data_IF_075420602807
#
_entry.id   IF_075420602807
#
_cell.length_a   1.000
_cell.length_b   1.000
_cell.length_c   1.000
_cell.angle_alpha   90.00
_cell.angle_beta   90.00
_cell.angle_gamma   90.00
#
_symmetry.space_group_name_H-M   'P 1'
#
loop_
_entity.id
_entity.type
_entity.pdbx_description
1 polymer ?
#
# COMPACT_ATOMS: atom_id res chain seq x y z
N UNK A 1 -8.99 14.29 14.44
CA UNK A 1 -8.73 12.90 14.14
C UNK A 1 -7.59 13.38 15.03
N UNK A 2 -7.14 11.84 15.73
CA UNK A 2 -5.81 12.03 16.84
C UNK A 2 -5.80 10.32 16.75
N UNK A 3 -4.28 9.82 16.70
CA UNK A 3 -3.99 8.35 16.58
C UNK A 3 -2.83 8.28 16.92
N UNK A 4 -2.69 6.76 17.60
CA UNK A 4 -1.68 5.94 17.83
C UNK A 4 -1.12 4.75 16.89
N UNK A 5 0.08 4.58 16.78
CA UNK A 5 0.90 3.33 16.32
C UNK A 5 1.52 2.98 17.68
N UNK A 6 1.20 1.08 17.84
CA UNK A 6 1.59 0.52 18.41
C UNK A 6 2.12 -1.31 18.32
N UNK A 7 2.46 -1.90 19.01
CA UNK A 7 2.27 -3.34 18.72
C UNK A 7 3.34 -3.63 17.82
N UNK A 8 4.65 -3.63 17.60
CA UNK A 8 5.63 -3.65 16.62
C UNK A 8 5.95 -5.33 17.40
N UNK A 9 6.49 -6.93 16.50
CA UNK A 9 6.19 -6.60 14.77
C UNK A 9 4.97 -6.83 14.51
N UNK A 10 3.93 -6.64 14.90
CA UNK A 10 2.73 -6.87 14.57
C UNK A 10 1.98 -5.61 15.10
N UNK A 11 2.32 -4.63 13.99
CA UNK A 11 1.44 -3.16 14.36
C UNK A 11 0.14 -2.66 14.12
N UNK A 12 -0.83 -2.26 15.02
CA UNK A 12 -1.74 -1.33 14.69
C UNK A 12 -1.52 -0.13 15.14
N UNK A 13 -2.62 0.51 14.27
CA UNK A 13 -2.77 1.60 14.31
C UNK A 13 -4.79 2.40 14.86
N UNK A 14 -4.52 2.87 15.85
CA UNK A 14 -5.71 3.01 16.53
C UNK A 14 -6.06 4.65 15.80
N UNK A 15 -6.79 5.09 15.29
CA UNK A 15 -7.63 6.53 14.96
C UNK A 15 -8.73 6.51 15.98
N UNK A 16 -8.64 7.88 16.84
CA UNK A 16 -9.49 8.39 17.77
C UNK A 16 -10.40 9.50 16.81
N UNK A 17 -11.66 9.00 16.49
CA UNK A 17 -12.46 10.35 15.88
C UNK A 17 -13.55 11.19 16.09
N UNK A 18 -13.53 12.16 15.90
CA UNK A 18 -14.49 13.49 16.25
C UNK A 18 -15.80 12.29 15.48
N UNK A 19 -17.11 13.38 16.12
CA UNK A 19 -18.49 13.46 15.29
C UNK A 19 -18.18 13.92 13.85
N UNK A 20 -18.49 13.15 12.78
CA UNK A 20 -18.44 13.22 11.48
C UNK A 20 -17.06 12.90 10.32
N UNK A 21 -15.96 12.84 11.37
CA UNK A 21 -14.59 12.61 10.78
C UNK A 21 -14.82 11.21 10.52
N UNK A 22 -14.61 10.86 9.04
CA UNK A 22 -13.87 9.69 8.51
C UNK A 22 -13.13 9.23 7.60
N UNK A 23 -12.55 7.83 8.01
CA UNK A 23 -11.87 7.15 7.75
C UNK A 23 -12.37 6.09 6.33
N UNK A 24 -10.95 6.22 5.33
CA UNK A 24 -11.08 5.50 4.25
C UNK A 24 -10.23 4.51 4.39
N UNK A 25 -10.90 2.81 3.71
CA UNK A 25 -9.44 2.11 4.02
C UNK A 25 -10.43 0.98 2.42
N UNK A 26 -9.45 -0.09 2.27
CA UNK A 26 -9.80 -0.92 1.13
C UNK A 26 -10.51 -2.32 2.20
N UNK A 27 -11.30 -3.29 1.38
CA UNK A 27 -12.02 -4.11 2.16
C UNK A 27 -11.14 -5.00 2.86
N UNK A 28 -11.49 -5.38 4.25
CA UNK A 28 -10.70 -5.94 5.12
C UNK A 28 -9.83 -5.45 5.96
N UNK A 29 -9.44 -4.23 5.84
CA UNK A 29 -7.97 -3.98 6.62
C UNK A 29 -8.74 -3.40 7.72
N UNK A 30 -10.35 -2.86 8.48
CA UNK A 30 -10.90 -2.95 9.58
C UNK A 30 -10.59 -4.40 11.07
N UNK A 31 -10.03 -3.91 11.51
CA UNK A 31 -9.61 -4.78 12.51
C UNK A 31 -10.74 -4.59 13.49
N UNK A 32 -10.69 -4.01 14.57
CA UNK A 32 -11.96 -3.16 15.30
C UNK A 32 -12.36 -2.07 15.33
N UNK A 33 -13.49 -1.51 15.94
CA UNK A 33 -14.29 -0.41 16.07
C UNK A 33 -15.00 0.11 17.31
N UNK A 34 -15.21 1.28 17.60
CA UNK A 34 -16.25 1.56 18.43
C UNK A 34 -18.14 1.30 17.76
N UNK A 35 -19.15 1.11 18.73
CA UNK A 35 -20.41 0.87 18.00
C UNK A 35 -21.32 2.08 16.94
N UNK A 36 -19.91 2.96 17.50
CA UNK A 36 -20.81 4.05 16.87
C UNK A 36 -20.21 4.69 15.70
N UNK A 37 -19.14 3.83 15.34
CA UNK A 37 -18.76 3.72 13.88
C UNK A 37 -19.56 3.54 12.67
N UNK A 38 -20.18 4.07 11.93
CA UNK A 38 -20.94 3.60 10.43
C UNK A 38 -19.95 3.76 9.20
N UNK A 39 -20.45 2.16 8.87
CA UNK A 39 -19.95 1.83 7.82
C UNK A 39 -20.77 1.81 6.84
N UNK A 40 -19.76 2.68 5.60
CA UNK A 40 -20.73 2.71 3.80
C UNK A 40 -19.11 1.90 2.99
N UNK A 41 -19.96 1.17 2.24
CA UNK A 41 -19.14 0.98 0.63
C UNK A 41 -19.40 1.27 0.24
N UNK A 42 -18.36 1.72 -1.05
CA UNK A 42 -19.21 2.62 -2.40
C UNK A 42 -18.20 1.91 -3.19
N UNK A 43 -18.87 0.93 -4.37
CA UNK A 43 -18.04 1.29 -5.57
C UNK A 43 -17.58 2.23 -6.27
N UNK A 44 -16.08 2.53 -6.74
CA UNK A 44 -15.68 3.37 -7.81
C UNK A 44 -16.56 4.36 -8.03
N UNK A 45 -17.72 4.21 -8.54
CA UNK A 45 -18.90 4.66 -9.94
C UNK A 45 -19.70 5.83 -9.18
N UNK A 46 -19.86 5.44 -7.60
CA UNK A 46 -21.34 6.70 -7.10
C UNK A 46 -20.79 7.26 -6.29
N UNK A 47 -20.13 8.41 -6.00
CA UNK A 47 -20.13 9.88 -5.33
C UNK A 47 -19.19 10.40 -5.75
N UNK A 48 -19.21 11.33 -6.11
CA UNK A 48 -18.58 12.52 -7.16
C UNK A 48 -16.99 12.41 -7.72
N UNK A 49 -16.26 12.72 -8.48
CA UNK A 49 -15.14 13.00 -9.07
C UNK A 49 -14.38 12.97 -8.18
N UNK A 50 -14.11 12.35 -6.91
CA UNK A 50 -12.95 12.60 -6.15
C UNK A 50 -11.77 10.86 -6.34
N UNK A 51 -13.02 9.87 -7.13
CA UNK A 51 -11.95 9.10 -7.36
C UNK A 51 -11.55 9.03 -8.79
N UNK A 52 -10.89 9.46 -9.39
CA UNK A 52 -10.70 9.63 -10.71
C UNK A 52 -9.97 8.17 -11.25
N UNK A 53 -10.93 7.98 -12.20
CA UNK A 53 -10.83 6.97 -12.97
C UNK A 53 -10.80 5.66 -12.58
N UNK A 54 -11.71 4.95 -12.79
CA UNK A 54 -11.53 3.03 -12.60
C UNK A 54 -10.31 2.56 -13.04
N UNK A 55 -9.81 1.79 -12.75
CA UNK A 55 -8.93 0.70 -12.71
C UNK A 55 -9.29 0.42 -13.57
N UNK A 56 -8.50 0.22 -14.63
CA UNK A 56 -9.01 -0.44 -16.28
C UNK A 56 -9.04 -2.37 -15.63
N UNK A 57 -10.46 -2.41 -15.25
CA UNK A 57 -10.57 -3.93 -15.06
C UNK A 57 -11.34 -4.10 -13.41
N UNK A 58 -11.23 -3.28 -12.83
CA UNK A 58 -11.49 -4.21 -11.21
C UNK A 58 -12.33 -2.93 -10.48
N UNK A 59 -13.26 -3.01 -9.98
CA UNK A 59 -13.89 -1.89 -9.08
C UNK A 59 -13.46 -1.89 -8.06
N UNK A 60 -12.58 -1.07 -7.52
CA UNK A 60 -12.01 -0.57 -5.95
C UNK A 60 -12.78 -0.65 -5.19
N UNK A 61 -13.08 -1.38 -4.30
CA UNK A 61 -14.46 -1.51 -3.66
C UNK A 61 -13.87 -0.39 -2.15
N UNK A 62 -14.00 0.91 -1.69
CA UNK A 62 -13.87 1.75 -0.53
C UNK A 62 -14.67 1.31 0.85
N UNK A 63 -14.48 1.06 1.57
CA UNK A 63 -15.04 1.45 2.82
C UNK A 63 -14.50 2.56 3.67
N UNK A 64 -16.01 3.35 3.65
CA UNK A 64 -16.02 4.69 4.47
C UNK A 64 -16.66 4.32 6.12
N UNK A 65 -15.80 4.54 7.17
CA UNK A 65 -16.38 4.30 8.36
C UNK A 65 -15.91 5.91 9.19
N UNK A 66 -17.47 5.92 9.26
CA UNK A 66 -17.70 7.91 9.95
C UNK A 66 -18.13 7.79 11.43
N UNK A 67 -17.34 8.29 12.41
CA UNK A 67 -17.92 8.51 13.63
C UNK A 67 -19.39 9.25 14.12
N UNK A 68 -20.51 8.47 14.39
CA UNK A 68 -21.74 9.24 14.54
C UNK A 68 -21.99 9.68 16.02
N UNK A 69 -22.80 10.57 16.21
CA UNK A 69 -23.19 11.36 18.05
C UNK A 69 -22.12 11.23 18.44
N UNK A 70 -21.01 11.65 18.23
CA UNK A 70 -19.74 11.99 19.31
C UNK A 70 -18.26 11.19 18.92
N UNK A 71 -17.36 10.84 19.87
CA UNK A 71 -16.24 10.12 19.35
C UNK A 71 -15.99 9.05 18.79
N UNK A 72 -15.60 8.88 18.48
CA UNK A 72 -15.41 7.27 17.67
C UNK A 72 -14.08 6.91 17.60
N UNK A 73 -13.60 5.36 17.92
CA UNK A 73 -12.97 4.83 18.01
C UNK A 73 -12.75 3.83 16.55
N UNK A 74 -11.36 3.67 15.92
CA UNK A 74 -11.30 2.37 14.78
C UNK A 74 -9.98 1.48 14.74
N UNK A 75 -9.56 0.91 14.44
CA UNK A 75 -8.37 0.45 14.09
C UNK A 75 -8.09 -0.75 13.01
N UNK A 76 -6.73 -0.54 12.60
CA UNK A 76 -6.46 -1.06 11.55
C UNK A 76 -4.79 -1.77 12.64
N UNK A 77 -5.13 -2.69 11.90
CA UNK A 77 -3.60 -4.01 12.04
C UNK A 77 -3.10 -4.36 10.61
N UNK A 78 -1.92 -4.22 10.65
CA UNK A 78 -1.23 -5.14 9.54
C UNK A 78 -1.19 -6.28 9.62
N UNK A 79 -1.55 -7.03 8.39
CA UNK A 79 -1.98 -8.10 7.92
C UNK A 79 -0.57 -8.86 8.41
N UNK A 80 0.90 -8.74 8.20
CA UNK A 80 2.13 -9.05 8.55
C UNK A 80 2.57 -8.98 9.34
N UNK A 81 4.07 -9.24 9.81
CA UNK A 81 4.64 -8.63 11.18
C UNK A 81 5.66 -7.68 9.95
N UNK A 82 5.56 -6.26 10.58
CA UNK A 82 6.47 -5.07 9.61
C UNK A 82 6.37 -4.04 10.50
N UNK A 83 5.63 -2.69 9.96
CA UNK A 83 5.89 -1.62 10.23
C UNK A 83 4.55 -0.75 9.66
N UNK A 84 3.88 0.02 10.64
CA UNK A 84 2.75 1.11 9.92
C UNK A 84 3.91 1.94 10.37
N UNK A 85 3.63 3.08 8.89
CA UNK A 85 4.17 4.64 9.29
C UNK A 85 2.72 5.30 8.84
N UNK A 86 2.60 6.80 9.37
CA UNK A 86 1.92 7.57 8.59
C UNK A 86 2.57 8.69 7.75
N UNK A 87 2.01 9.25 6.69
CA UNK A 87 2.39 10.03 6.18
C UNK A 87 1.60 11.51 6.08
N UNK A 88 1.45 12.83 6.75
CA UNK A 88 1.05 13.66 6.19
C UNK A 88 1.13 14.41 4.68
N UNK A 89 -0.01 14.10 3.88
CA UNK A 89 -0.19 14.74 2.93
C UNK A 89 -0.68 16.25 2.56
N UNK A 90 -0.05 17.01 2.58
CA UNK A 90 -0.68 18.32 2.20
C UNK A 90 -1.10 19.03 0.99
N UNK A 91 -1.75 19.70 0.35
CA UNK A 91 -1.92 20.30 -1.03
C UNK A 91 -0.66 20.27 -1.46
N UNK A 92 -0.49 19.56 -2.86
CA UNK A 92 0.14 19.65 -4.00
C UNK A 92 1.72 18.21 -3.63
N UNK A 93 1.33 18.05 -2.39
CA UNK A 93 2.09 17.17 -2.48
C UNK A 93 1.89 15.46 -2.53
N UNK A 94 2.17 14.41 -2.92
CA UNK A 94 2.05 13.40 -3.25
C UNK A 94 2.91 12.19 -2.48
N UNK A 95 2.55 10.82 -2.80
CA UNK A 95 3.76 9.82 -1.98
C UNK A 95 2.94 8.89 -3.31
N UNK A 96 3.75 8.28 -3.56
CA UNK A 96 3.50 7.08 -4.35
C UNK A 96 3.68 5.58 -3.88
N UNK A 97 2.67 4.51 -3.75
CA UNK A 97 2.79 3.78 -2.97
C UNK A 97 2.35 2.16 -3.41
N UNK A 98 3.04 1.26 -3.32
CA UNK A 98 2.29 0.07 -3.51
C UNK A 98 1.16 -0.38 -3.40
N UNK A 99 0.04 -0.93 -3.83
CA UNK A 99 -1.45 -1.01 -3.64
C UNK A 99 -1.60 -1.66 -2.57
N UNK A 100 -0.98 -2.67 -2.14
CA UNK A 100 -0.82 -3.59 -0.85
C UNK A 100 -0.59 -3.20 0.48
N UNK A 101 0.77 -1.74 0.01
CA UNK A 101 1.02 -0.92 1.23
C UNK A 101 -0.16 0.11 1.80
N UNK A 102 -0.83 0.37 1.34
CA UNK A 102 -2.43 1.32 1.77
C UNK A 102 -2.82 0.65 2.44
N UNK A 103 -3.05 1.20 3.55
CA UNK A 103 -3.62 0.29 4.67
C UNK A 103 -5.19 1.73 5.05
N UNK A 104 -4.96 2.85 5.32
CA UNK A 104 -6.16 3.63 5.68
C UNK A 104 -5.84 5.09 5.04
N UNK A 105 -7.06 5.47 5.25
CA UNK A 105 -6.18 7.19 5.30
C UNK A 105 -8.11 8.05 5.61
N UNK A 106 -7.47 9.02 5.91
CA UNK A 106 -8.16 10.37 6.16
C UNK A 106 -9.26 10.67 4.99
N UNK A 107 -11.01 11.18 4.70
CA UNK A 107 -11.43 11.27 3.74
C UNK A 107 -10.81 12.13 2.77
N UNK A 108 -9.85 13.11 3.32
CA UNK A 108 -9.69 14.26 2.08
C UNK A 108 -8.27 13.48 1.34
N UNK A 109 -7.87 12.32 1.49
CA UNK A 109 -6.78 11.86 0.59
C UNK A 109 -7.75 11.39 -0.50
N UNK A 110 -6.99 11.03 -1.89
CA UNK A 110 -7.20 10.49 -2.79
C UNK A 110 -6.40 9.63 -3.24
N UNK A 111 -7.23 9.10 -4.37
CA UNK A 111 -6.50 7.68 -4.86
C UNK A 111 -6.50 7.45 -6.28
N UNK A 112 -5.14 7.12 -7.15
CA UNK A 112 -4.95 7.04 -8.46
C UNK A 112 -3.79 6.27 -8.95
N UNK A 113 -3.78 5.30 -10.06
CA UNK A 113 -3.13 4.63 -10.30
C UNK A 113 -1.89 5.73 -11.33
N UNK A 114 -0.63 5.30 -10.09
CA UNK A 114 0.43 5.53 -10.97
C UNK A 114 1.12 4.93 -11.62
N UNK A 115 1.46 3.56 -11.55
CA UNK A 115 1.76 2.68 -12.45
C UNK A 115 1.12 1.28 -12.43
N UNK A 116 1.50 0.99 -13.61
CA UNK A 116 0.77 -0.34 -13.63
C UNK A 116 1.55 -1.21 -14.66
N UNK A 117 2.04 -2.72 -13.97
CA UNK A 117 2.50 -3.32 -15.20
C UNK A 117 2.10 -4.78 -14.70
N UNK A 118 1.08 -5.51 -15.61
CA UNK A 118 0.53 -6.94 -15.30
C UNK A 118 1.45 -7.70 -15.64
N UNK A 119 2.08 -8.32 -14.35
CA UNK A 119 3.14 -9.32 -14.89
C UNK A 119 2.57 -11.21 -14.16
N UNK A 120 2.75 -11.77 -15.11
CA UNK A 120 2.16 -13.04 -15.48
C UNK A 120 2.47 -13.99 -14.58
N UNK A 121 3.73 -13.75 -13.81
CA UNK A 121 3.85 -14.92 -12.49
C UNK A 121 2.34 -14.27 -11.82
N UNK A 122 2.09 -15.15 -10.57
CA UNK A 122 1.04 -14.99 -9.98
C UNK A 122 1.75 -14.16 -8.16
N UNK A 123 2.93 -13.68 -8.84
CA UNK A 123 3.26 -13.01 -7.02
C UNK A 123 2.54 -11.86 -7.04
N UNK A 124 1.94 -10.99 -7.69
CA UNK A 124 0.94 -10.28 -6.92
C UNK A 124 -0.35 -10.21 -7.28
N UNK A 125 -1.06 -11.74 -6.61
CA UNK A 125 -2.27 -11.95 -6.62
C UNK A 125 -3.47 -12.25 -7.50
N UNK A 126 -2.33 -11.96 -8.94
CA UNK A 126 -2.82 -11.64 -10.71
C UNK A 126 -3.08 -10.41 -10.85
N UNK A 127 -3.14 -9.44 -10.41
CA UNK A 127 -3.58 -7.94 -10.96
C UNK A 127 -1.96 -7.43 -11.37
N UNK A 128 -0.95 -7.54 -10.76
CA UNK A 128 -0.10 -7.62 -11.50
C UNK A 128 0.88 -6.35 -10.30
N UNK A 129 1.64 -5.91 -10.92
CA UNK A 129 2.65 -4.88 -9.73
C UNK A 129 1.99 -3.52 -9.78
N UNK A 130 0.70 -2.91 -8.73
CA UNK A 130 0.42 -1.32 -9.48
C UNK A 130 0.92 -0.92 -7.93
N UNK A 131 1.17 0.56 -8.79
CA UNK A 131 1.92 1.74 -7.61
C UNK A 131 0.56 2.25 -7.12
N UNK A 132 0.22 3.37 -6.28
CA UNK A 132 -0.66 4.25 -6.27
C UNK A 132 0.01 5.44 -6.43
N UNK A 133 -0.85 6.76 -6.62
CA UNK A 133 -0.61 8.04 -6.32
C UNK A 133 -1.84 8.42 -5.09
N UNK A 134 -0.70 8.73 -4.04
CA UNK A 134 -1.63 9.37 -2.65
C UNK A 134 -1.67 10.78 -2.57
N UNK A 135 -2.99 11.46 -2.91
CA UNK A 135 -2.49 13.00 -3.21
C UNK A 135 -3.74 13.46 -2.15
N UNK A 136 -4.22 15.16 -2.40
CA UNK A 136 -4.67 15.49 -1.38
C UNK A 136 -4.58 16.47 -0.24
N UNK A 137 -5.37 16.42 0.70
CA UNK A 137 -5.35 16.69 2.14
C UNK A 137 -5.70 15.63 3.20
N UNK A 138 -4.63 15.55 4.11
CA UNK A 138 -5.22 14.66 5.48
C UNK A 138 -3.68 13.98 5.78
N UNK A 139 -4.10 12.74 6.12
CA UNK A 139 -3.44 11.72 6.90
C UNK A 139 -3.17 10.08 6.24
N UNK A 140 -2.28 9.73 5.39
CA UNK A 140 -1.95 8.18 5.10
C UNK A 140 -1.69 7.08 5.67
N UNK A 141 -1.88 5.72 6.15
CA UNK A 141 -1.30 4.78 6.97
C UNK A 141 -0.79 4.10 5.75
N UNK A 142 0.49 3.66 5.83
CA UNK A 142 1.00 2.49 4.67
C UNK A 142 1.35 1.30 5.86
N UNK A 143 1.39 0.21 5.77
CA UNK A 143 1.92 -1.05 5.95
C UNK A 143 2.61 -1.30 5.07
N UNK A 144 3.64 -2.08 5.82
CA UNK A 144 5.00 -2.00 5.28
C UNK A 144 5.55 -3.91 6.11
N UNK A 145 5.66 -4.73 4.87
CA UNK A 145 6.18 -5.90 5.43
C UNK A 145 7.30 -5.69 5.79
N UNK A 146 7.78 -6.38 7.34
CA UNK A 146 8.86 -6.54 7.58
C UNK A 146 9.64 -4.91 8.20
N UNK A 147 10.89 -5.08 7.98
CA UNK A 147 11.93 -4.07 8.39
C UNK A 147 11.58 -2.97 7.08
N UNK A 148 11.45 -1.45 7.44
CA UNK A 148 11.56 -0.08 6.27
C UNK A 148 12.72 0.01 6.33
N UNK A 149 13.26 0.58 5.18
CA UNK A 149 14.96 1.08 4.82
C UNK A 149 14.17 2.11 3.75
N UNK A 150 14.51 3.16 4.54
CA UNK A 150 14.41 4.63 3.61
C UNK A 150 15.88 4.89 3.08
N UNK A 151 16.15 5.24 1.62
CA UNK A 151 16.70 5.72 0.64
C UNK A 151 16.57 7.14 0.20
N UNK A 152 17.35 8.33 0.23
CA UNK A 152 17.26 9.81 -0.48
C UNK A 152 18.14 9.35 -1.42
N UNK A 153 17.31 9.71 -2.92
CA UNK A 153 18.59 9.79 -4.36
C UNK A 153 18.50 10.93 -4.80
N UNK A 154 19.70 11.31 -4.74
CA UNK A 154 20.10 12.67 -5.68
C UNK A 154 19.28 12.83 -7.31
N UNK A 155 19.14 13.83 -8.05
CA UNK A 155 19.15 14.09 -8.91
C UNK A 155 19.83 12.87 -10.64
N UNK A 156 19.07 12.18 -10.76
CA UNK A 156 19.84 10.63 -11.76
C UNK A 156 20.33 10.02 -10.95
N UNK A 157 20.39 10.19 -9.72
CA UNK A 157 20.77 8.68 -8.84
C UNK A 157 19.92 7.64 -8.91
N UNK A 158 20.17 6.34 -9.12
CA UNK A 158 19.18 4.95 -9.32
C UNK A 158 19.97 4.28 -8.11
N UNK A 159 18.82 3.38 -7.93
CA UNK A 159 18.93 2.05 -7.22
C UNK A 159 18.04 1.56 -7.85
N UNK A 160 18.45 -0.43 -7.72
CA UNK A 160 17.92 -1.77 -8.93
C UNK A 160 17.46 -2.42 -7.97
N UNK A 161 16.10 -2.50 -7.49
CA UNK A 161 15.41 -3.53 -6.87
C UNK A 161 14.07 -4.53 -7.18
N UNK A 162 14.52 -5.84 -6.71
CA UNK A 162 13.18 -6.33 -6.95
C UNK A 162 12.16 -6.24 -6.45
N UNK A 163 11.36 -6.22 -7.62
CA UNK A 163 10.22 -5.28 -8.09
C UNK A 163 9.14 -5.41 -6.68
N UNK A 164 8.87 -6.56 -5.52
CA UNK A 164 8.14 -6.66 -4.93
C UNK A 164 8.98 -5.78 -3.49
N UNK A 165 10.29 -5.73 -3.41
CA UNK A 165 10.55 -4.95 -2.32
C UNK A 165 10.37 -2.84 -2.43
N UNK A 166 9.81 -2.95 -3.47
CA UNK A 166 10.05 -1.15 -2.98
C UNK A 166 8.25 -0.98 -2.74
N UNK A 167 8.34 -0.24 -2.06
CA UNK A 167 6.71 0.21 -0.99
C UNK A 167 6.88 1.61 -1.20
N UNK A 168 6.81 2.25 -0.76
CA UNK A 168 6.65 3.22 -1.11
C UNK A 168 7.71 4.38 -1.94
N UNK A 169 7.16 5.26 -2.27
CA UNK A 169 8.41 6.44 -2.73
C UNK A 169 7.81 7.97 -3.01
N UNK A 170 8.41 9.43 -3.03
CA UNK A 170 8.10 10.16 -2.93
C UNK A 170 8.21 10.49 -4.95
N UNK A 171 7.00 11.53 -5.22
CA UNK A 171 6.39 11.81 -6.79
C UNK A 171 7.75 11.70 -7.30
N UNK A 172 8.62 12.66 -6.73
CA UNK A 172 10.01 12.99 -7.40
C UNK A 172 10.91 11.99 -8.55
N UNK A 173 10.29 10.61 -7.31
CA UNK A 173 10.89 9.21 -8.49
C UNK A 173 10.52 9.36 -9.51
N UNK A 174 11.60 8.30 -10.29
CA UNK A 174 10.76 7.66 -11.50
C UNK A 174 10.80 6.18 -11.31
N UNK A 175 10.38 5.23 -11.95
CA UNK A 175 10.12 3.72 -12.18
C UNK A 175 10.10 3.40 -13.61
N UNK A 176 11.64 2.55 -13.78
CA UNK A 176 11.17 1.57 -14.89
C UNK A 176 11.48 0.20 -14.43
N UNK A 177 10.49 -0.84 -15.30
CA UNK A 177 10.41 -2.22 -14.68
C UNK A 177 11.63 -3.31 -15.62
N UNK A 178 12.76 -3.81 -15.60
CA UNK A 178 13.60 -4.36 -16.11
C UNK A 178 12.99 -5.78 -15.86
N UNK A 179 12.93 -6.66 -16.50
CA UNK A 179 13.27 -8.15 -17.00
C UNK A 179 14.51 -8.78 -17.06
N UNK A 180 14.67 -9.21 -15.80
CA UNK A 180 16.09 -10.11 -15.69
C UNK A 180 16.66 -10.85 -16.94
N UNK A 181 17.80 -10.57 -17.46
CA UNK A 181 18.12 -11.43 -18.55
C UNK A 181 18.30 -12.96 -18.19
N UNK A 182 17.94 -13.58 -19.14
CA UNK A 182 18.21 -15.36 -19.08
C UNK A 182 17.55 -16.06 -18.28
N UNK A 183 17.04 -17.36 -19.06
CA UNK A 183 15.89 -18.39 -18.42
C UNK A 183 16.96 -18.94 -17.26
N UNK A 184 17.82 -19.29 -16.97
CA UNK A 184 18.74 -19.54 -15.74
C UNK A 184 18.77 -19.17 -14.34
N UNK A 185 18.74 -17.86 -14.77
CA UNK A 185 18.61 -16.56 -13.80
C UNK A 185 16.92 -16.95 -13.57
N UNK A 186 16.23 -16.67 -13.92
CA UNK A 186 14.68 -16.91 -13.09
C UNK A 186 14.33 -18.45 -13.21
N UNK A 187 15.28 -19.60 -13.15
CA UNK A 187 14.67 -21.02 -12.93
C UNK A 187 15.78 -21.39 -11.41
N UNK A 188 16.78 -20.45 -11.39
CA UNK A 188 17.56 -21.14 -10.39
C UNK A 188 18.81 -19.79 -9.85
N UNK A 189 17.70 -18.80 -9.75
CA UNK A 189 18.42 -17.74 -8.97
C UNK A 189 17.79 -17.05 -7.86
N UNK A 190 16.47 -17.47 -7.67
CA UNK A 190 15.83 -17.58 -6.86
C UNK A 190 15.21 -16.25 -6.38
N UNK A 191 15.95 -15.25 -7.45
CA UNK A 191 15.04 -14.23 -7.48
C UNK A 191 13.92 -13.16 -8.33
N UNK A 192 13.00 -12.22 -7.83
CA UNK A 192 12.39 -11.97 -8.79
C UNK A 192 12.55 -12.08 -10.51
N UNK A 193 11.63 -11.94 -11.17
CA UNK A 193 11.61 -11.97 -12.76
C UNK A 193 11.75 -10.57 -13.49
N UNK A 194 11.48 -9.72 -12.41
CA UNK A 194 11.25 -8.26 -12.36
C UNK A 194 12.27 -7.47 -11.86
N UNK A 195 13.12 -6.41 -12.32
CA UNK A 195 13.38 -5.25 -11.27
C UNK A 195 12.95 -3.99 -11.70
N UNK A 196 12.84 -3.33 -10.46
CA UNK A 196 12.87 -2.03 -10.12
C UNK A 196 13.88 -1.21 -10.71
N UNK A 197 13.77 -0.33 -11.65
CA UNK A 197 14.72 0.42 -11.33
C UNK A 197 14.41 2.12 -11.18
N UNK A 198 14.82 2.54 -9.85
CA UNK A 198 13.99 3.92 -9.21
C UNK A 198 15.44 4.71 -9.51
N UNK A 199 14.75 5.98 -10.04
CA UNK A 199 15.53 7.21 -10.62
C UNK A 199 14.96 8.50 -9.71
N UNK A 200 15.70 8.80 -8.63
CA UNK A 200 15.73 10.53 -8.31
C UNK A 200 15.55 11.76 -8.85
N UNK A 201 15.26 12.61 -8.18
CA UNK A 201 15.67 12.58 -7.29
C UNK A 201 14.28 12.42 -5.87
N UNK A 202 14.68 11.96 -5.16
CA UNK A 202 13.58 12.05 -4.01
C UNK A 202 13.81 11.00 -2.74
N UNK A 203 12.69 10.63 -2.21
CA UNK A 203 12.78 9.68 -0.79
C UNK A 203 12.27 7.95 -1.66
N UNK A 204 12.92 6.77 -1.11
CA UNK A 204 12.35 5.48 -1.29
C UNK A 204 12.31 4.92 -0.21
N UNK A 205 11.13 3.89 -0.08
CA UNK A 205 11.57 3.32 1.31
C UNK A 205 10.98 1.79 1.00
N UNK A 206 11.96 1.35 0.89
CA UNK A 206 11.79 -0.54 0.57
C UNK A 206 11.16 -1.22 1.80
N UNK A 207 11.01 -2.31 1.91
CA UNK A 207 10.51 -3.11 3.01
C UNK A 207 11.59 -4.88 2.51
N UNK A 208 11.30 -5.41 3.88
CA UNK A 208 12.56 -6.32 3.51
C UNK A 208 11.87 -7.80 3.52
N UNK A 209 10.85 -7.76 3.55
CA UNK A 209 9.46 -9.08 3.51
C UNK A 209 8.35 -9.39 2.80
N UNK A 210 8.85 -8.92 1.33
CA UNK A 210 7.37 -8.41 0.66
C UNK A 210 6.69 -10.03 0.90
N UNK A 211 5.32 -9.94 0.87
CA UNK A 211 4.25 -10.90 1.52
C UNK A 211 4.57 -11.90 0.42
N UNK A 212 4.62 -12.02 -1.33
CA UNK A 212 4.93 -12.76 -1.92
C UNK A 212 6.57 -13.39 -1.67
N UNK A 213 7.19 -13.03 -1.27
CA UNK A 213 8.17 -13.58 -0.80
C UNK A 213 8.05 -14.69 0.64
N UNK A 214 7.41 -14.17 1.48
CA UNK A 214 7.05 -14.98 2.25
C UNK A 214 6.11 -16.28 2.09
N UNK A 215 5.22 -15.86 0.93
CA UNK A 215 4.37 -16.96 0.67
C UNK A 215 5.10 -18.22 -0.45
N UNK A 216 6.16 -17.56 -1.38
CA UNK A 216 7.14 -18.61 -1.83
C UNK A 216 7.69 -19.45 -0.99
N UNK A 217 8.51 -18.68 0.22
CA UNK A 217 9.14 -19.23 1.44
C UNK A 217 8.71 -20.50 1.99
N UNK A 218 6.82 -20.18 2.15
CA UNK A 218 6.35 -21.34 2.79
C UNK A 218 5.66 -22.43 2.14
N UNK A 219 5.08 -21.60 0.51
CA UNK A 219 4.56 -22.67 -0.02
C UNK A 219 5.30 -24.34 -0.05
N UNK A 220 6.48 -24.45 -0.37
CA UNK A 220 6.76 -25.89 -0.16
C UNK A 220 6.64 -26.70 1.08
N UNK A 221 6.43 -26.41 2.23
CA UNK A 221 6.05 -26.58 3.07
C UNK A 221 4.74 -26.85 3.15
N UNK A 222 3.05 -26.21 2.31
CA UNK A 222 2.09 -26.72 2.26
C UNK A 222 1.78 -27.84 1.82
N UNK A 223 0.93 -28.85 2.36
CA UNK A 223 0.78 -29.80 1.85
C UNK A 223 -0.11 -29.55 0.34
N UNK A 224 0.35 -30.02 -0.76
CA UNK A 224 -0.63 -30.22 -1.53
C UNK A 224 -2.10 -31.00 -1.61
N UNK A 225 -3.51 -30.52 -1.74
CA UNK A 225 -4.46 -30.84 -2.07
C UNK A 225 -4.63 -31.57 -3.38
N UNK A 226 -4.21 -33.27 -3.87
CA UNK A 226 -4.75 -33.28 -4.94
C UNK A 226 -6.03 -33.65 -4.73
#
# INVERSE_FOLDING_TARGET
>A
MNYTIEGAPMPVVICNLEGGETMLTEKGAMSWMSPNMKMETTTGGGIGKMFGRVFSGESMFINRYTAQGGTGLIAFASSFPGDIRAFEIAPGQEIVAQKSAFLASTAGVEMSVFFQKRISSGFFGGEGFIMQRLSGNGTVFLEFDGHIKEYELAPGQQIVVDTGYLAAMTAGCSIDIQTVPGVKNMLFGGEGIFNTVITGPGRVWLQSMPVAQLAGAISPFIPNKN
#
